data_IF_338937207472
#
_entry.id   IF_338937207472
#
_cell.length_a   1.000
_cell.length_b   1.000
_cell.length_c   1.000
_cell.angle_alpha   90.00
_cell.angle_beta   90.00
_cell.angle_gamma   90.00
#
_symmetry.space_group_name_H-M   'P 1'
#
loop_
_entity.id
_entity.type
_entity.pdbx_description
1 polymer ?
#
# COMPACT_ATOMS: atom_id res chain seq x y z
N UNK A 1 21.16 -19.48 -6.49
CA UNK A 1 21.43 -18.10 -6.85
C UNK A 1 19.61 -17.49 -7.24
N UNK A 2 19.47 -18.07 -8.74
CA UNK A 2 18.29 -17.52 -9.01
C UNK A 2 17.38 -16.78 -8.05
N UNK A 3 16.59 -17.30 -7.35
CA UNK A 3 15.47 -17.36 -6.41
C UNK A 3 15.63 -16.41 -5.32
N UNK A 4 17.28 -15.83 -5.00
CA UNK A 4 17.35 -14.60 -4.01
C UNK A 4 17.51 -13.74 -4.55
N UNK A 5 17.51 -13.39 -6.07
CA UNK A 5 17.70 -12.54 -6.65
C UNK A 5 16.00 -11.98 -6.99
N UNK A 6 15.12 -12.95 -7.81
CA UNK A 6 13.96 -12.73 -7.68
C UNK A 6 13.28 -12.28 -6.69
N UNK A 7 13.57 -13.23 -5.20
CA UNK A 7 12.63 -12.36 -4.07
C UNK A 7 13.36 -10.63 -3.54
N UNK A 8 14.51 -10.75 -3.71
CA UNK A 8 15.11 -9.12 -3.61
C UNK A 8 14.39 -8.15 -5.02
N UNK A 9 14.47 -8.46 -5.99
CA UNK A 9 13.21 -7.98 -7.39
C UNK A 9 11.76 -7.22 -6.76
N UNK A 10 11.22 -8.46 -6.30
CA UNK A 10 9.47 -8.32 -5.35
C UNK A 10 9.85 -7.44 -4.02
N UNK A 11 10.69 -7.43 -3.15
CA UNK A 11 10.51 -7.06 -2.15
C UNK A 11 11.49 -5.09 -2.71
N UNK A 12 11.55 -4.80 -3.23
CA UNK A 12 11.97 -3.60 -3.72
C UNK A 12 10.35 -2.92 -4.25
N UNK A 13 10.00 -3.90 -5.52
CA UNK A 13 8.71 -3.85 -5.75
C UNK A 13 7.64 -3.29 -4.88
N UNK A 14 7.51 -4.11 -3.92
CA UNK A 14 6.33 -3.54 -2.35
C UNK A 14 7.38 -2.40 -2.10
N UNK A 15 7.97 -1.51 -2.52
CA UNK A 15 8.85 -0.25 -1.63
C UNK A 15 6.70 0.80 -2.10
N UNK A 16 6.10 1.49 -1.24
CA UNK A 16 5.76 2.46 -1.37
C UNK A 16 6.21 3.99 -1.78
N UNK A 17 7.21 3.92 -2.04
CA UNK A 17 7.83 5.34 -1.95
C UNK A 17 7.20 5.85 -2.96
N UNK A 18 6.93 5.84 -4.66
CA UNK A 18 6.46 6.04 -5.89
C UNK A 18 4.82 6.94 -5.29
N UNK A 19 3.91 6.10 -5.05
CA UNK A 19 3.04 6.31 -4.14
C UNK A 19 3.34 7.67 -3.02
N UNK A 20 4.30 7.68 -2.49
CA UNK A 20 4.36 8.81 -1.69
C UNK A 20 4.63 9.87 -2.04
N UNK A 21 5.37 9.96 -3.29
CA UNK A 21 5.77 11.11 -3.99
C UNK A 21 4.53 11.95 -4.59
N UNK A 22 3.77 11.01 -5.09
CA UNK A 22 2.66 11.31 -5.69
C UNK A 22 1.56 11.95 -4.90
N UNK A 23 1.99 11.31 -3.36
CA UNK A 23 1.06 12.28 -2.44
C UNK A 23 1.45 13.43 -2.38
N UNK A 24 2.32 13.93 -2.24
CA UNK A 24 3.58 14.70 -2.01
C UNK A 24 3.55 15.91 -2.96
N UNK A 25 3.80 15.49 -4.37
CA UNK A 25 3.39 16.52 -5.45
C UNK A 25 1.93 16.77 -5.24
N UNK A 26 0.72 15.75 -5.57
CA UNK A 26 -0.83 16.10 -5.17
C UNK A 26 -1.09 17.16 -4.02
N UNK A 27 -0.13 16.92 -2.83
CA UNK A 27 -0.30 17.94 -1.54
C UNK A 27 0.36 19.46 -2.03
N UNK A 28 1.26 19.10 -2.77
CA UNK A 28 2.43 20.62 -3.04
C UNK A 28 3.04 20.82 -1.76
N UNK A 29 3.82 22.08 -1.91
CA UNK A 29 4.79 22.07 -1.19
C UNK A 29 4.48 21.86 0.50
N UNK A 30 5.53 21.51 1.47
CA UNK A 30 5.78 21.23 2.40
C UNK A 30 5.16 22.24 3.41
N UNK A 31 4.03 22.39 4.06
CA UNK A 31 3.53 23.10 4.69
C UNK A 31 3.99 23.60 5.96
N UNK A 32 5.50 24.24 6.01
CA UNK A 32 6.27 24.49 7.07
C UNK A 32 6.44 25.63 7.43
N UNK A 33 5.42 26.85 5.98
CA UNK A 33 5.38 27.99 6.77
C UNK A 33 6.67 28.57 5.59
N UNK A 34 7.68 27.90 5.01
CA UNK A 34 8.60 28.61 4.11
C UNK A 34 8.81 28.48 2.80
N UNK A 35 7.62 27.73 1.93
CA UNK A 35 7.68 27.74 0.54
C UNK A 35 5.93 28.21 0.57
N UNK A 36 5.86 29.02 -0.49
CA UNK A 36 4.55 29.41 -1.33
C UNK A 36 3.44 28.65 -1.68
N UNK A 37 2.56 28.67 -1.46
CA UNK A 37 1.63 27.34 -1.76
C UNK A 37 1.06 27.12 -2.94
N UNK A 38 1.93 27.64 -3.95
CA UNK A 38 1.93 27.57 -5.17
C UNK A 38 3.34 27.76 -5.68
N UNK A 39 4.25 27.13 -6.79
CA UNK A 39 5.37 28.36 -7.72
C UNK A 39 5.16 28.97 -8.44
N UNK A 40 3.48 28.86 -9.24
CA UNK A 40 3.07 30.22 -10.27
C UNK A 40 2.44 30.82 -9.59
N UNK A 41 2.85 32.05 -10.11
CA UNK A 41 2.48 33.34 -9.77
C UNK A 41 1.39 33.71 -10.28
N UNK A 42 0.02 33.63 -9.25
CA UNK A 42 -0.78 34.35 -9.59
C UNK A 42 -0.55 35.96 -10.13
N UNK A 43 -2.11 36.01 -10.79
CA UNK A 43 -2.80 37.68 -11.06
C UNK A 43 -2.81 38.36 -9.63
N UNK A 44 -2.85 39.63 -10.23
CA UNK A 44 -3.59 40.39 -9.28
C UNK A 44 -4.64 40.47 -8.18
N UNK A 45 -5.19 39.23 -8.44
CA UNK A 45 -6.35 39.09 -7.90
C UNK A 45 -6.58 37.56 -7.45
N UNK A 46 -7.80 37.18 -6.72
CA UNK A 46 -8.27 36.17 -6.32
C UNK A 46 -9.48 35.51 -7.71
N UNK A 47 -10.22 36.07 -8.15
CA UNK A 47 -10.85 35.57 -9.12
C UNK A 47 -10.19 34.95 -9.90
N UNK A 48 -9.09 35.57 -10.68
CA UNK A 48 -8.33 35.21 -11.82
C UNK A 48 -7.36 33.93 -11.27
N UNK A 49 -6.87 33.63 -10.12
CA UNK A 49 -6.24 32.50 -9.18
C UNK A 49 -7.19 31.43 -9.69
N UNK A 50 -8.33 31.53 -8.72
CA UNK A 50 -9.13 30.55 -8.34
C UNK A 50 -10.47 29.89 -9.17
N UNK A 51 -10.68 31.44 -10.26
CA UNK A 51 -11.53 31.22 -11.01
C UNK A 51 -12.48 31.68 -11.48
N UNK A 52 -13.65 32.06 -12.71
CA UNK A 52 -14.90 32.00 -12.50
C UNK A 52 -15.83 31.32 -13.17
N UNK A 53 -16.67 30.17 -12.75
CA UNK A 53 -17.55 29.23 -12.96
C UNK A 53 -18.67 29.70 -14.13
N UNK A 54 -18.98 31.14 -13.77
CA UNK A 54 -19.94 31.72 -14.81
C UNK A 54 -19.07 32.98 -15.95
N UNK A 55 -19.52 33.08 -17.23
CA UNK A 55 -19.07 33.54 -18.35
C UNK A 55 -17.33 33.51 -18.97
N UNK A 56 -17.05 32.07 -18.74
CA UNK A 56 -15.43 31.72 -19.23
C UNK A 56 -15.91 29.98 -18.93
N UNK A 57 -15.38 29.10 -19.72
CA UNK A 57 -14.71 28.10 -19.72
C UNK A 57 -13.29 28.09 -19.11
N UNK A 58 -12.56 28.85 -19.23
CA UNK A 58 -11.20 28.49 -18.23
C UNK A 58 -11.50 28.32 -16.82
N UNK A 59 -10.53 27.28 -16.40
CA UNK A 59 -10.05 27.07 -15.03
C UNK A 59 -9.32 28.71 -14.69
N UNK A 60 -9.91 28.80 -12.99
CA UNK A 60 -8.58 29.09 -12.50
C UNK A 60 -7.59 29.12 -12.69
N UNK A 61 -6.51 30.31 -12.95
CA UNK A 61 -5.09 29.86 -13.14
C UNK A 61 -4.55 29.20 -12.32
N UNK A 62 -4.23 28.88 -10.85
CA UNK A 62 -3.88 28.02 -9.76
C UNK A 62 -4.65 26.88 -9.88
N UNK A 63 -6.09 26.55 -9.93
CA UNK A 63 -6.93 25.41 -10.05
C UNK A 63 -6.53 24.29 -10.45
N UNK A 64 -6.37 23.40 -9.50
CA UNK A 64 -5.59 21.69 -9.17
C UNK A 64 -4.38 21.30 -9.41
N UNK A 65 -3.50 22.79 -9.43
CA UNK A 65 -2.29 22.59 -9.14
C UNK A 65 -1.80 21.53 -7.86
N UNK A 66 -2.37 21.54 -7.15
CA UNK A 66 -1.89 21.11 -5.80
C UNK A 66 -2.74 21.36 -5.12
N UNK A 67 -3.38 20.48 -3.92
CA UNK A 67 -3.94 20.72 -2.48
C UNK A 67 -3.92 21.90 -1.88
N UNK A 68 -2.31 22.47 -1.78
CA UNK A 68 -2.07 23.88 -1.33
C UNK A 68 -2.74 24.71 -2.03
N UNK A 69 -2.49 24.92 -3.42
CA UNK A 69 -2.43 26.16 -4.55
C UNK A 69 -4.36 26.39 -4.55
N UNK A 70 -5.25 25.05 -4.16
CA UNK A 70 -6.53 25.07 -4.34
C UNK A 70 -7.33 25.90 -2.92
N UNK A 71 -6.25 25.66 -1.74
CA UNK A 71 -7.06 26.21 -0.37
C UNK A 71 -6.56 27.65 -0.52
N UNK A 72 -7.45 28.98 -1.26
CA UNK A 72 -7.86 29.59 -1.48
C UNK A 72 -8.24 30.48 0.10
N UNK A 73 -6.85 30.43 0.26
CA UNK A 73 -6.63 31.63 1.77
C UNK A 73 -7.01 33.01 1.88
N UNK A 74 -6.90 33.96 2.87
CA UNK A 74 -7.52 34.93 3.34
C UNK A 74 -6.56 36.04 2.66
N UNK A 75 -6.79 37.27 2.00
CA UNK A 75 -6.00 38.21 0.92
C UNK A 75 -7.13 39.85 2.25
N UNK A 76 -6.64 40.40 1.68
CA UNK A 76 -6.94 42.07 2.70
C UNK A 76 -8.78 43.09 2.41
N UNK A 77 -9.10 41.73 1.47
CA UNK A 77 -10.58 42.38 0.93
C UNK A 77 -11.61 41.09 1.58
N UNK A 78 -11.36 40.01 2.45
CA UNK A 78 -11.80 39.46 2.99
C UNK A 78 -11.96 39.40 4.51
N UNK A 79 -13.10 39.45 5.20
CA UNK A 79 -13.12 39.69 6.70
C UNK A 79 -12.67 38.44 7.33
N UNK A 80 -13.98 37.40 7.27
CA UNK A 80 -13.83 36.11 7.67
C UNK A 80 -12.39 35.17 7.73
N UNK A 81 -12.02 35.35 8.80
CA UNK A 81 -10.82 34.12 8.84
C UNK A 81 -11.01 32.56 9.25
N UNK A 82 -12.39 32.11 9.30
CA UNK A 82 -12.54 30.72 9.40
C UNK A 82 -13.36 30.12 8.56
N UNK A 83 -13.38 30.58 7.28
CA UNK A 83 -14.18 30.11 6.00
C UNK A 83 -13.71 28.54 5.46
N UNK A 84 -12.08 28.14 6.56
CA UNK A 84 -11.84 26.67 6.02
C UNK A 84 -11.99 26.31 7.84
N UNK A 85 -13.03 26.20 8.62
CA UNK A 85 -12.72 25.75 10.03
C UNK A 85 -12.78 24.47 9.91
N UNK A 86 -11.48 23.97 11.01
CA UNK A 86 -11.54 24.31 12.24
C UNK A 86 -10.26 25.50 11.83
N UNK A 87 -9.70 25.66 10.64
CA UNK A 87 -8.48 26.80 10.55
C UNK A 87 -9.13 28.10 10.64
N UNK A 88 -8.12 28.91 11.64
CA UNK A 88 -8.02 30.54 12.32
C UNK A 88 -7.16 31.15 11.45
N UNK A 89 -7.33 32.08 10.50
CA UNK A 89 -6.57 32.84 9.84
C UNK A 89 -6.18 34.31 10.18
N UNK A 90 -6.98 34.34 11.84
CA UNK A 90 -7.09 35.39 11.85
C UNK A 90 -5.84 36.45 11.83
N UNK A 91 -4.69 35.78 12.67
CA UNK A 91 -3.08 36.53 12.89
C UNK A 91 -2.46 35.90 11.96
N UNK A 92 -2.60 35.18 10.41
CA UNK A 92 -1.86 35.08 9.88
C UNK A 92 -1.92 36.55 8.81
N UNK A 93 -0.95 36.77 8.10
CA UNK A 93 -0.75 38.15 7.30
C UNK A 93 -1.84 37.57 5.91
N UNK A 94 -2.31 38.77 5.24
CA UNK A 94 -2.90 38.45 4.32
C UNK A 94 -2.39 38.04 3.09
N UNK A 95 -2.76 36.82 2.10
CA UNK A 95 -2.26 37.10 0.63
C UNK A 95 -1.82 37.93 0.30
N UNK A 96 -0.99 38.62 -0.52
CA UNK A 96 -0.58 39.48 -1.54
C UNK A 96 -0.72 38.39 -3.16
N UNK A 97 -1.59 38.64 -4.14
CA UNK A 97 -1.94 37.33 -5.18
C UNK A 97 -1.03 37.34 -6.21
N UNK A 98 -0.27 38.38 -6.48
CA UNK A 98 0.77 39.15 -7.70
C UNK A 98 2.03 37.79 -7.21
N UNK A 99 2.56 37.86 -6.05
CA UNK A 99 3.62 37.06 -6.07
C UNK A 99 3.47 36.17 -4.94
N UNK A 100 2.15 35.83 -4.51
CA UNK A 100 1.84 35.02 -3.39
C UNK A 100 2.45 34.74 -1.98
N UNK A 101 2.90 36.27 -1.48
CA UNK A 101 2.97 36.56 -0.18
C UNK A 101 2.23 36.06 1.18
N UNK A 102 2.95 35.97 1.68
CA UNK A 102 1.92 35.26 2.68
C UNK A 102 1.19 33.36 2.83
N UNK A 103 1.40 33.28 1.42
CA UNK A 103 0.57 31.63 1.22
C UNK A 103 1.38 30.66 2.01
N UNK A 104 2.67 30.72 2.34
CA UNK A 104 3.24 29.68 3.20
C UNK A 104 2.76 29.39 4.20
N UNK A 105 2.50 30.78 4.87
CA UNK A 105 2.31 30.53 6.66
C UNK A 105 0.80 29.97 6.84
N UNK A 106 -0.53 30.95 5.93
CA UNK A 106 -1.60 30.29 5.67
C UNK A 106 -1.54 29.19 5.56
N UNK A 107 -1.46 28.36 4.75
CA UNK A 107 -1.08 26.68 4.04
C UNK A 107 -0.47 26.19 5.32
N UNK A 108 0.92 26.25 6.29
CA UNK A 108 1.01 26.09 7.46
C UNK A 108 0.00 25.50 8.67
N UNK A 109 -0.88 26.57 8.83
CA UNK A 109 -1.77 26.94 9.34
C UNK A 109 -3.21 25.83 8.98
N UNK A 110 -3.65 25.80 8.14
CA UNK A 110 -4.81 25.35 7.20
C UNK A 110 -4.51 23.85 7.59
N UNK A 111 -2.93 23.42 6.92
CA UNK A 111 -2.17 22.69 7.16
C UNK A 111 -2.45 21.56 8.76
N UNK A 112 -2.12 22.66 9.33
CA UNK A 112 -1.59 21.98 10.91
C UNK A 112 -3.25 21.76 11.08
N UNK A 113 -4.22 22.56 10.88
CA UNK A 113 -5.70 22.58 11.16
C UNK A 113 -6.27 20.84 10.89
N UNK A 114 -6.10 20.99 9.65
CA UNK A 114 -6.56 19.56 8.69
C UNK A 114 -6.02 18.42 9.43
N UNK A 115 -4.09 18.16 9.99
CA UNK A 115 -4.49 17.12 10.98
C UNK A 115 -4.47 16.96 12.22
N UNK A 116 -5.09 18.15 12.90
CA UNK A 116 -5.64 17.82 14.45
C UNK A 116 -7.21 17.34 13.97
N UNK A 117 -7.77 17.41 12.73
CA UNK A 117 -9.34 17.02 12.60
C UNK A 117 -8.99 15.43 11.82
N UNK A 118 -7.52 14.95 11.35
CA UNK A 118 -7.30 13.51 10.74
C UNK A 118 -6.98 12.80 12.10
N UNK A 119 -7.65 11.98 13.11
CA UNK A 119 -7.17 10.94 13.97
C UNK A 119 -6.80 9.45 13.16
N UNK A 120 -5.76 9.81 12.38
CA UNK A 120 -5.67 8.60 11.55
C UNK A 120 -6.41 7.71 10.54
N UNK A 121 -6.29 7.52 9.30
CA UNK A 121 -6.76 6.74 8.73
C UNK A 121 -5.17 6.62 7.66
N UNK A 122 -4.53 5.26 7.25
CA UNK A 122 -3.37 5.72 6.44
C UNK A 122 -4.04 5.41 5.07
N UNK A 123 -3.33 6.00 4.34
CA UNK A 123 -3.93 6.18 2.57
C UNK A 123 -3.49 4.78 2.73
N UNK A 124 -4.97 4.45 2.20
CA UNK A 124 -4.92 2.99 1.16
C UNK A 124 -5.47 3.84 -0.20
N UNK A 125 -5.09 2.55 -1.28
CA UNK A 125 -5.64 2.87 -2.28
C UNK A 125 -6.96 3.36 -2.39
N UNK A 126 -7.73 2.15 -1.87
CA UNK A 126 -9.23 2.82 -1.81
C UNK A 126 -9.80 3.84 -1.04
N UNK A 127 -9.16 4.26 0.30
CA UNK A 127 -9.58 5.69 0.67
C UNK A 127 -9.06 6.64 0.07
N UNK A 128 -8.10 6.36 -1.05
CA UNK A 128 -7.36 7.80 -2.27
C UNK A 128 -8.75 7.71 -2.86
N UNK A 129 -8.91 6.40 -3.35
CA UNK A 129 -9.83 6.42 -4.53
C UNK A 129 -11.71 7.49 -3.99
N UNK A 130 -11.91 6.82 -2.79
CA UNK A 130 -13.20 7.27 -2.19
C UNK A 130 -13.01 8.51 -2.00
N UNK A 131 -12.19 9.25 -1.22
CA UNK A 131 -11.56 10.52 -1.51
C UNK A 131 -11.59 11.52 -2.79
N UNK A 132 -11.18 11.34 -3.77
CA UNK A 132 -11.32 11.71 -5.09
C UNK A 132 -12.48 11.87 -5.41
N UNK A 133 -13.21 10.43 -5.77
CA UNK A 133 -14.61 10.60 -5.82
C UNK A 133 -15.53 11.33 -5.66
N UNK A 134 -15.18 11.60 -3.85
CA UNK A 134 -16.21 12.17 -3.23
C UNK A 134 -16.26 13.59 -3.68
N UNK A 135 -14.93 14.25 -3.58
CA UNK A 135 -14.21 15.78 -4.31
C UNK A 135 -14.54 16.04 -5.23
N UNK A 136 -14.40 15.18 -6.46
CA UNK A 136 -15.25 15.56 -8.02
C UNK A 136 -16.88 15.52 -8.00
N UNK A 137 -17.20 14.69 -7.08
CA UNK A 137 -18.86 14.40 -6.75
C UNK A 137 -19.43 16.36 -6.06
N UNK A 138 -18.77 16.76 -5.33
CA UNK A 138 -18.56 17.68 -5.06
C UNK A 138 -18.40 18.97 -6.14
N UNK A 139 -17.49 19.02 -6.85
CA UNK A 139 -16.65 19.53 -7.78
C UNK A 139 -18.12 19.59 -8.88
N UNK A 140 -18.48 18.69 -9.30
CA UNK A 140 -20.09 18.68 -10.28
C UNK A 140 -21.34 19.19 -9.96
N UNK A 141 -21.18 19.09 -8.33
CA UNK A 141 -22.77 19.43 -7.75
C UNK A 141 -22.90 20.82 -7.76
N UNK A 142 -23.88 21.38 -9.05
CA UNK A 142 -24.17 22.71 -9.00
C UNK A 142 -24.64 23.97 -7.52
N UNK A 143 -23.50 24.75 -7.71
CA UNK A 143 -23.89 25.52 -6.60
C UNK A 143 -24.91 27.15 -7.05
N UNK A 144 -24.88 28.10 -6.00
CA UNK A 144 -25.47 28.87 -6.21
C UNK A 144 -27.25 28.89 -6.80
N UNK A 145 -28.02 30.24 -6.04
CA UNK A 145 -29.06 30.39 -7.16
C UNK A 145 -29.28 29.87 -8.49
N UNK A 146 -29.99 28.13 -7.99
CA UNK A 146 -30.28 27.81 -9.49
C UNK A 146 -29.45 26.97 -9.69
N UNK A 147 -28.28 26.94 -9.00
CA UNK A 147 -27.42 26.24 -9.23
C UNK A 147 -26.72 25.75 -10.55
N UNK A 148 -25.97 26.93 -11.04
CA UNK A 148 -25.48 26.99 -12.58
C UNK A 148 -24.04 26.44 -12.56
N UNK A 149 -23.38 26.57 -11.12
CA UNK A 149 -21.84 26.79 -11.16
C UNK A 149 -21.19 25.41 -10.86
N UNK A 150 -21.15 24.97 -11.80
CA UNK A 150 -20.08 23.17 -12.03
C UNK A 150 -19.13 23.33 -11.99
N UNK A 151 -18.36 22.26 -11.80
CA UNK A 151 -16.95 22.11 -11.29
C UNK A 151 -16.06 23.18 -10.49
N UNK A 152 -16.75 23.20 -9.69
CA UNK A 152 -16.62 24.03 -8.43
C UNK A 152 -16.70 23.35 -7.16
N UNK A 153 -15.31 23.24 -6.40
CA UNK A 153 -15.18 23.36 -5.26
C UNK A 153 -15.56 24.04 -3.97
N UNK A 154 -16.11 24.47 -2.57
CA UNK A 154 -16.27 24.92 -2.10
C UNK A 154 -17.86 26.09 -2.26
N UNK A 155 -17.49 27.14 -1.21
CA UNK A 155 -19.04 27.45 -1.84
C UNK A 155 -19.18 28.53 -2.49
N UNK A 156 -20.38 28.90 -3.29
CA UNK A 156 -20.73 29.88 -4.25
C UNK A 156 -22.09 30.42 -3.52
N UNK A 157 -22.66 31.81 -3.58
CA UNK A 157 -23.35 32.30 -2.94
C UNK A 157 -24.20 33.26 -3.94
N UNK A 158 -25.32 33.57 -4.14
CA UNK A 158 -25.83 34.16 -4.80
C UNK A 158 -26.31 33.60 -6.22
N UNK A 159 -26.61 34.51 -7.19
CA UNK A 159 -26.08 34.09 -8.67
C UNK A 159 -24.41 33.24 -8.98
N UNK A 160 -23.61 33.38 -8.37
CA UNK A 160 -22.33 33.06 -8.90
C UNK A 160 -21.86 33.83 -9.80
N UNK A 161 -21.84 35.18 -10.70
CA UNK A 161 -21.32 35.94 -11.43
C UNK A 161 -19.94 36.83 -11.42
N UNK A 162 -20.07 36.53 -9.85
CA UNK A 162 -18.63 37.68 -9.41
C UNK A 162 -17.91 36.28 -9.24
N UNK A 163 -17.81 35.12 -9.45
CA UNK A 163 -16.77 33.80 -9.32
C UNK A 163 -16.14 33.52 -8.04
N UNK A 164 -14.82 32.66 -8.01
CA UNK A 164 -14.52 32.74 -6.75
C UNK A 164 -13.86 33.57 -6.10
N UNK A 165 -14.20 34.95 -5.87
CA UNK A 165 -13.53 35.96 -5.31
C UNK A 165 -13.14 35.94 -3.43
N UNK A 166 -13.54 34.64 -2.98
CA UNK A 166 -13.75 34.96 -1.95
C UNK A 166 -14.56 35.68 -1.04
N UNK A 167 -16.01 36.24 -1.74
CA UNK A 167 -16.86 36.68 -0.57
C UNK A 167 -17.86 35.60 0.21
N UNK A 168 -18.55 36.51 0.93
CA UNK A 168 -19.71 36.00 2.11
C UNK A 168 -20.54 36.47 1.52
N UNK A 169 -22.11 35.91 1.45
CA UNK A 169 -23.02 36.27 1.61
C UNK A 169 -23.89 36.90 0.23
N UNK A 170 -24.74 37.73 -0.04
CA UNK A 170 -25.25 37.89 -1.12
C UNK A 170 -24.49 38.80 -2.36
N UNK A 171 -23.36 38.47 -2.28
CA UNK A 171 -22.18 39.15 -2.85
C UNK A 171 -22.28 38.66 -4.20
N UNK A 172 -23.06 37.62 -4.97
CA UNK A 172 -23.08 36.66 -5.70
C UNK A 172 -21.55 36.01 -6.20
N UNK A 173 -20.82 36.10 -5.09
CA UNK A 173 -19.39 35.57 -5.31
C UNK A 173 -19.03 34.29 -4.43
N UNK A 174 -17.74 33.72 -3.89
CA UNK A 174 -17.67 32.82 -3.38
C UNK A 174 -16.29 32.40 -2.97
N UNK A 175 -16.03 31.54 -1.85
CA UNK A 175 -14.65 30.82 -1.42
C UNK A 175 -14.61 29.71 -2.03
N UNK A 176 -14.36 29.58 -3.39
CA UNK A 176 -14.57 28.21 -3.99
C UNK A 176 -12.96 28.27 -4.94
N UNK A 177 -13.19 27.37 -5.55
CA UNK A 177 -11.98 26.92 -7.13
C UNK A 177 -12.61 26.66 -7.96
N UNK A 178 -12.90 26.76 -9.30
CA UNK A 178 -13.05 26.24 -10.71
C UNK A 178 -12.09 25.68 -11.21
N UNK A 179 -12.95 24.98 -11.32
CA UNK A 179 -11.49 23.44 -12.44
C UNK A 179 -12.00 23.54 -14.18
N UNK A 180 -12.62 24.34 -14.21
CA UNK A 180 -13.13 25.06 -15.66
C UNK A 180 -13.98 23.67 -16.48
N UNK A 181 -14.64 24.28 -17.44
CA UNK A 181 -15.54 23.06 -18.11
C UNK A 181 -14.96 23.01 -19.39
N UNK A 182 -14.72 21.74 -19.68
CA UNK A 182 -14.06 21.33 -21.23
C UNK A 182 -15.70 20.93 -21.47
N UNK A 183 -16.00 20.92 -22.95
CA UNK A 183 -17.42 20.53 -23.43
C UNK A 183 -17.80 19.66 -23.92
N UNK A 184 -17.06 18.55 -22.90
CA UNK A 184 -16.84 17.14 -23.55
C UNK A 184 -16.51 15.86 -22.41
N UNK A 185 -15.10 16.73 -21.03
CA UNK A 185 -14.09 15.64 -20.71
C UNK A 185 -14.41 15.41 -19.48
N UNK A 186 -14.58 14.63 -18.53
CA UNK A 186 -14.20 14.17 -17.40
C UNK A 186 -13.19 15.60 -16.67
N UNK A 187 -13.38 15.61 -15.61
CA UNK A 187 -13.08 17.02 -14.67
C UNK A 187 -11.22 16.67 -14.40
N UNK A 188 -10.51 17.24 -15.44
CA UNK A 188 -9.21 16.57 -14.87
C UNK A 188 -8.44 17.74 -14.17
N UNK A 189 -8.39 17.42 -12.44
CA UNK A 189 -8.11 18.24 -12.08
C UNK A 189 -6.49 17.16 -11.70
N UNK A 190 -5.06 17.76 -11.95
CA UNK A 190 -3.92 17.18 -11.87
C UNK A 190 -3.36 17.04 -10.54
N UNK A 191 -4.01 17.43 -9.12
CA UNK A 191 -3.63 16.70 -7.89
C UNK A 191 -4.51 15.54 -8.00
N UNK A 192 -5.97 15.51 -8.43
CA UNK A 192 -6.74 14.25 -8.24
C UNK A 192 -6.40 13.19 -9.27
N UNK A 193 -5.69 13.57 -10.20
CA UNK A 193 -5.09 12.27 -10.71
C UNK A 193 -4.00 12.24 -10.33
N UNK A 194 -3.08 12.78 -10.01
CA UNK A 194 -1.48 12.48 -8.85
C UNK A 194 -2.09 11.51 -7.98
N UNK A 195 -3.41 11.72 -7.21
CA UNK A 195 -3.45 11.05 -5.76
C UNK A 195 -4.42 9.37 -5.97
N UNK A 196 -4.87 9.46 -7.85
CA UNK A 196 -5.61 8.39 -8.03
C UNK A 196 -4.29 7.38 -8.72
N UNK A 197 -3.32 8.02 -9.19
CA UNK A 197 -1.66 7.22 -9.85
C UNK A 197 -1.34 6.79 -8.25
N UNK A 198 -1.40 7.52 -7.16
CA UNK A 198 -0.50 7.26 -6.03
C UNK A 198 -1.78 5.74 -5.22
N UNK A 199 -2.95 5.71 -5.50
CA UNK A 199 -3.81 4.54 -5.18
C UNK A 199 -3.59 3.18 -6.03
N UNK A 200 -3.18 3.37 -7.60
CA UNK A 200 -2.38 2.38 -8.40
C UNK A 200 -1.03 2.15 -7.78
N UNK A 201 0.09 2.96 -7.34
CA UNK A 201 1.04 2.58 -6.86
C UNK A 201 1.18 1.46 -5.71
N UNK A 202 0.41 2.11 -4.63
CA UNK A 202 -0.30 1.22 -3.71
C UNK A 202 -1.01 -0.19 -3.45
N UNK A 203 -1.86 -0.21 -4.73
CA UNK A 203 -2.00 -1.61 -5.38
C UNK A 203 -0.90 -2.20 -6.16
N UNK A 204 -0.19 -2.07 -6.23
CA UNK A 204 1.09 -2.80 -7.28
C UNK A 204 2.16 -3.35 -5.74
N UNK A 205 2.49 -1.53 -5.26
CA UNK A 205 3.14 -2.36 -3.71
C UNK A 205 2.52 -3.47 -2.90
N UNK A 206 1.49 -3.70 -2.83
CA UNK A 206 0.49 -4.38 -2.21
C UNK A 206 0.61 -5.66 -2.38
N UNK A 207 0.69 -6.28 -4.16
CA UNK A 207 0.47 -7.20 -5.08
C UNK A 207 2.02 -7.67 -4.73
N UNK A 208 2.81 -6.82 -4.98
CA UNK A 208 4.59 -7.45 -5.01
C UNK A 208 4.76 -7.85 -3.53
N UNK A 209 4.31 -6.88 -2.16
CA UNK A 209 4.44 -7.74 -0.59
C UNK A 209 4.14 -9.19 -0.84
N UNK A 210 2.58 -9.38 -1.42
CA UNK A 210 2.25 -10.64 -1.36
C UNK A 210 3.27 -11.41 -1.85
N UNK A 211 3.41 -11.51 -2.96
CA UNK A 211 4.19 -12.54 -3.80
C UNK A 211 5.71 -12.62 -3.37
N UNK A 212 5.93 -11.36 -3.05
CA UNK A 212 7.42 -11.62 -2.14
C UNK A 212 7.36 -12.47 -0.52
N UNK A 213 6.01 -12.30 0.09
CA UNK A 213 5.80 -13.07 0.96
C UNK A 213 5.25 -15.00 1.03
N UNK A 214 4.82 -15.27 -0.42
CA UNK A 214 4.70 -16.32 -0.51
C UNK A 214 6.08 -17.17 -1.57
N UNK A 215 7.10 -16.41 -1.85
CA UNK A 215 8.28 -16.39 -2.89
C UNK A 215 9.38 -16.84 -1.09
N UNK A 216 9.23 -16.27 -0.01
CA UNK A 216 9.62 -16.17 0.83
C UNK A 216 9.46 -17.83 1.68
N UNK A 217 7.84 -17.97 1.68
CA UNK A 217 7.67 -19.01 2.65
C UNK A 217 8.21 -20.17 1.75
N UNK A 218 8.55 -20.72 0.28
CA UNK A 218 8.94 -21.30 -0.47
C UNK A 218 10.06 -21.93 -0.13
N UNK A 219 11.04 -20.55 -0.90
CA UNK A 219 12.14 -20.83 -0.02
C UNK A 219 12.80 -21.29 1.26
N UNK A 220 12.01 -20.78 2.54
CA UNK A 220 11.77 -21.24 3.41
C UNK A 220 11.84 -22.91 4.05
N UNK A 221 10.78 -23.37 3.22
CA UNK A 221 10.32 -24.80 2.76
C UNK A 221 10.87 -25.63 2.31
N UNK A 222 11.77 -25.05 0.89
CA UNK A 222 13.18 -25.68 0.51
C UNK A 222 14.17 -26.30 0.82
N UNK A 223 14.69 -25.23 2.02
CA UNK A 223 15.58 -25.07 3.13
C UNK A 223 15.43 -26.08 3.60
N UNK A 224 14.19 -26.28 4.65
CA UNK A 224 13.81 -27.00 5.80
C UNK A 224 14.04 -29.07 4.89
N UNK A 225 13.64 -29.10 3.86
CA UNK A 225 13.67 -30.10 2.98
C UNK A 225 15.27 -29.96 2.39
N UNK A 226 16.06 -29.32 2.33
CA UNK A 226 17.69 -29.72 1.82
C UNK A 226 18.11 -29.87 3.14
N UNK A 227 18.15 -29.35 4.34
CA UNK A 227 18.76 -29.67 5.60
C UNK A 227 17.73 -31.22 5.68
N UNK A 228 16.76 -31.63 5.84
CA UNK A 228 16.33 -32.89 6.09
C UNK A 228 17.03 -33.89 5.10
N UNK A 229 17.14 -33.88 3.92
CA UNK A 229 18.21 -35.05 2.98
C UNK A 229 19.56 -34.97 3.46
N UNK A 230 20.17 -33.68 3.80
CA UNK A 230 21.60 -33.36 3.78
C UNK A 230 21.48 -34.18 5.24
N UNK A 231 20.82 -34.34 6.50
CA UNK A 231 20.92 -34.91 7.76
C UNK A 231 20.88 -36.75 7.34
N UNK A 232 19.61 -36.97 6.77
CA UNK A 232 19.67 -38.10 5.85
C UNK A 232 20.85 -39.12 5.51
N UNK A 233 21.63 -38.23 4.54
CA UNK A 233 22.67 -38.44 3.90
C UNK A 233 24.22 -38.50 4.76
N UNK A 234 24.03 -37.53 5.86
CA UNK A 234 25.03 -37.88 6.72
C UNK A 234 24.89 -39.31 8.06
N UNK A 235 24.15 -39.47 8.19
CA UNK A 235 23.60 -40.59 9.10
C UNK A 235 23.97 -41.55 7.93
N UNK A 236 23.95 -41.65 7.00
CA UNK A 236 24.24 -42.90 5.84
C UNK A 236 25.50 -43.10 5.89
N UNK A 237 26.89 -41.52 6.05
CA UNK A 237 28.32 -41.88 5.95
C UNK A 237 28.88 -42.76 7.10
N UNK A 238 28.14 -42.50 8.48
CA UNK A 238 28.54 -43.10 9.57
C UNK A 238 28.47 -44.29 10.15
N UNK A 239 28.37 -44.92 8.82
CA UNK A 239 28.42 -46.69 9.08
C UNK A 239 30.33 -47.11 8.99
N UNK A 240 30.53 -47.41 10.24
CA UNK A 240 31.62 -47.63 10.01
C UNK A 240 31.56 -49.32 9.43
N UNK A 241 32.89 -49.56 8.60
CA UNK A 241 32.86 -50.58 7.61
C UNK A 241 32.20 -51.91 8.39
N UNK A 242 31.00 -52.52 8.04
CA UNK A 242 30.63 -53.80 8.87
C UNK A 242 29.61 -53.78 7.12
N UNK A 243 30.53 -55.36 6.85
CA UNK A 243 29.63 -55.61 5.54
C UNK A 243 27.95 -56.02 5.96
N UNK A 244 27.29 -55.74 5.54
CA UNK A 244 25.99 -56.31 6.05
C UNK A 244 24.92 -55.07 4.89
N UNK A 245 24.79 -55.64 3.77
CA UNK A 245 23.68 -55.51 2.66
C UNK A 245 23.45 -53.75 2.59
N UNK A 246 23.92 -52.95 1.81
CA UNK A 246 23.83 -51.73 1.22
C UNK A 246 21.96 -51.62 0.01
N UNK A 247 21.00 -52.55 0.81
CA UNK A 247 19.69 -52.68 -0.21
C UNK A 247 18.98 -52.60 0.27
N UNK A 248 18.31 -51.53 1.40
CA UNK A 248 17.00 -51.57 2.07
C UNK A 248 16.40 -50.34 1.87
N UNK A 249 17.05 -49.37 1.74
CA UNK A 249 16.31 -48.35 1.46
C UNK A 249 15.78 -47.82 0.01
N UNK A 250 16.59 -47.50 -0.76
CA UNK A 250 16.62 -47.79 -2.35
C UNK A 250 15.18 -48.60 -3.04
N UNK A 251 15.27 -49.78 -2.14
CA UNK A 251 13.98 -50.89 -2.85
C UNK A 251 13.73 -50.43 -2.29
N UNK A 252 13.09 -49.68 -0.96
CA UNK A 252 11.63 -49.61 -0.32
C UNK A 252 10.71 -48.07 -0.93
N UNK A 253 11.86 -46.96 -1.90
CA UNK A 253 11.51 -46.14 -2.37
C UNK A 253 11.03 -46.79 -4.04
N UNK A 254 11.72 -48.02 -4.60
CA UNK A 254 11.06 -48.61 -5.61
C UNK A 254 10.40 -49.63 -5.29
N UNK A 255 9.85 -50.01 -4.37
CA UNK A 255 8.79 -51.13 -3.94
C UNK A 255 7.63 -50.24 -3.89
N UNK A 256 7.41 -48.84 -3.60
CA UNK A 256 5.95 -48.25 -3.17
C UNK A 256 5.80 -47.63 -4.50
N UNK A 257 6.23 -47.07 -5.27
CA UNK A 257 6.34 -46.30 -6.82
C UNK A 257 5.76 -47.56 -8.08
N UNK A 258 5.92 -48.54 -7.52
CA UNK A 258 5.61 -49.65 -8.71
C UNK A 258 3.49 -50.28 -8.58
N UNK A 259 3.25 -49.62 -7.61
CA UNK A 259 2.28 -50.15 -6.69
C UNK A 259 1.08 -49.78 -7.43
N UNK A 260 0.28 -50.01 -7.76
CA UNK A 260 -1.16 -48.70 -8.95
C UNK A 260 -2.42 -48.95 -8.44
N UNK A 261 -2.63 -49.94 -6.70
CA UNK A 261 -3.86 -50.63 -6.67
C UNK A 261 -3.94 -49.85 -4.77
N UNK A 262 -4.81 -49.35 -4.89
CA UNK A 262 -4.98 -48.70 -2.96
C UNK A 262 -5.09 -50.19 -2.39
N UNK A 263 -5.43 -51.02 -2.53
CA UNK A 263 -5.67 -52.03 -1.64
C UNK A 263 -4.36 -52.91 -1.49
N UNK A 264 -3.57 -52.95 -2.15
CA UNK A 264 -2.40 -53.75 -2.34
C UNK A 264 -1.28 -52.50 -1.37
N UNK A 265 -1.32 -50.94 -1.29
CA UNK A 265 -0.47 -50.42 -0.38
C UNK A 265 -1.23 -50.33 0.70
N UNK A 266 -2.69 -51.02 0.79
CA UNK A 266 -2.94 -50.35 2.43
C UNK A 266 -2.32 -51.74 3.09
N UNK A 267 -1.97 -52.68 2.34
CA UNK A 267 -1.52 -54.08 3.27
C UNK A 267 0.40 -54.34 3.23
N UNK A 268 0.76 -52.72 2.53
CA UNK A 268 2.49 -52.60 3.11
C UNK A 268 2.43 -51.41 4.05
N UNK A 269 2.53 -51.67 4.70
CA UNK A 269 3.10 -50.29 6.32
C UNK A 269 3.87 -49.49 6.03
N UNK A 270 4.77 -49.83 4.98
CA UNK A 270 5.82 -49.17 4.42
C UNK A 270 5.60 -47.74 3.48
N UNK A 271 4.14 -48.00 2.78
CA UNK A 271 3.97 -47.37 1.53
C UNK A 271 2.12 -46.45 2.48
N UNK A 272 2.00 -45.14 2.35
CA UNK A 272 0.82 -44.83 2.01
C UNK A 272 -0.05 -44.38 1.35
N UNK A 273 -0.85 -44.60 1.05
CA UNK A 273 -1.75 -44.07 -0.19
C UNK A 273 -2.81 -43.08 -0.10
N UNK A 274 -2.10 -41.33 -0.93
CA UNK A 274 -3.17 -40.66 -0.44
C UNK A 274 -4.31 -40.04 -2.11
N UNK A 275 -4.64 -41.09 -2.34
CA UNK A 275 -6.04 -41.19 -3.74
C UNK A 275 -6.75 -40.76 -3.21
N UNK A 276 -7.19 -41.01 -1.73
CA UNK A 276 -8.31 -40.69 -1.26
C UNK A 276 -9.10 -41.59 -1.72
N UNK A 277 -10.44 -41.53 -2.50
CA UNK A 277 -11.42 -42.67 -2.84
C UNK A 277 -11.11 -43.17 -4.16
N UNK A 278 -9.95 -42.99 -4.97
CA UNK A 278 -9.70 -43.68 -6.15
C UNK A 278 -9.38 -44.77 -5.60
N UNK A 279 -9.59 -46.09 -6.65
CA UNK A 279 -9.33 -47.31 -6.72
C UNK A 279 -7.82 -47.56 -6.99
N UNK A 280 -7.26 -46.53 -8.02
CA UNK A 280 -5.90 -46.96 -9.03
C UNK A 280 -5.73 -45.53 -9.27
N UNK A 281 -4.48 -45.61 -9.32
CA UNK A 281 -3.49 -44.69 -10.14
C UNK A 281 -2.06 -43.84 -9.15
N UNK A 282 -1.44 -43.42 -9.20
CA UNK A 282 0.20 -43.06 -8.66
C UNK A 282 -0.62 -42.14 -7.84
N UNK A 283 -0.86 -42.76 -6.78
CA UNK A 283 -1.08 -41.34 -5.59
C UNK A 283 -0.34 -42.28 -4.04
N UNK A 284 1.13 -42.51 -4.19
CA UNK A 284 1.89 -43.18 -3.31
C UNK A 284 2.63 -42.32 -2.56
N UNK A 285 2.85 -42.46 -1.78
CA UNK A 285 4.19 -42.22 -0.70
C UNK A 285 4.78 -43.01 0.11
N UNK A 286 6.08 -42.92 0.46
CA UNK A 286 6.76 -43.52 2.10
C UNK A 286 6.14 -43.16 3.15
N UNK A 287 5.51 -44.11 3.99
CA UNK A 287 4.63 -43.78 5.05
C UNK A 287 5.86 -43.13 6.46
N UNK A 288 5.95 -41.96 6.71
CA UNK A 288 7.00 -41.46 7.50
C UNK A 288 7.07 -41.67 8.87
N UNK A 289 6.17 -41.91 9.33
CA UNK A 289 6.06 -42.92 10.97
C UNK A 289 6.32 -44.13 10.95
N UNK A 290 6.46 -44.99 9.92
CA UNK A 290 6.60 -46.29 9.54
C UNK A 290 8.09 -46.67 10.17
N UNK A 291 8.39 -45.68 9.16
CA UNK A 291 10.17 -45.81 9.04
C UNK A 291 10.70 -45.05 10.11
N UNK A 292 10.01 -43.98 10.69
CA UNK A 292 10.55 -43.57 12.12
C UNK A 292 10.91 -44.71 13.47
N UNK A 293 9.50 -45.33 13.25
CA UNK A 293 9.36 -46.54 14.42
C UNK A 293 10.41 -47.81 14.04
N UNK A 294 10.90 -48.53 12.91
CA UNK A 294 11.76 -49.32 12.28
C UNK A 294 13.45 -48.70 12.80
N UNK A 295 13.64 -47.12 12.72
CA UNK A 295 14.93 -46.26 13.22
C UNK A 295 15.12 -46.96 14.63
N UNK A 296 13.64 -46.98 15.18
CA UNK A 296 13.86 -46.98 16.61
C UNK A 296 13.76 -48.06 17.31
N UNK A 297 13.65 -49.28 16.87
CA UNK A 297 14.12 -50.57 17.41
C UNK A 297 15.20 -50.99 17.14
N UNK A 298 15.98 -50.41 16.42
CA UNK A 298 17.88 -50.94 16.01
C UNK A 298 18.40 -50.78 17.14
N UNK A 299 17.79 -49.84 17.95
CA UNK A 299 18.92 -49.18 18.82
C UNK A 299 19.26 -50.09 19.73
N UNK A 300 18.11 -50.70 20.68
CA UNK A 300 18.34 -51.75 22.03
C UNK A 300 19.42 -53.27 21.84
N UNK A 301 20.67 -53.14 22.02
CA UNK A 301 21.06 -54.66 21.75
C UNK A 301 22.31 -54.17 22.72
N UNK A 302 22.48 -53.89 24.34
CA UNK A 302 23.35 -53.78 25.25
C UNK A 302 24.81 -54.64 24.84
N UNK A 303 25.55 -54.53 25.52
CA UNK A 303 26.52 -54.29 27.49
C UNK A 303 27.85 -54.06 27.20
N UNK A 304 28.26 -53.26 28.46
CA UNK A 304 28.25 -53.01 29.55
C UNK A 304 30.00 -52.11 30.02
N UNK A 305 29.43 -51.72 31.21
CA UNK A 305 30.82 -51.23 32.50
C UNK A 305 31.73 -50.19 31.52
N UNK A 306 32.14 -49.40 32.85
CA UNK A 306 31.70 -48.72 33.98
C UNK A 306 32.40 -47.31 33.91
N UNK A 307 31.94 -46.62 35.13
CA UNK A 307 32.20 -45.63 36.25
C UNK A 307 33.49 -44.92 35.98
N UNK A 308 32.99 -43.14 35.69
CA UNK A 308 33.80 -42.67 37.47
C UNK A 308 32.96 -41.13 36.69
N UNK A 309 32.39 -40.60 38.07
CA UNK A 309 31.84 -39.55 38.06
C UNK A 309 33.06 -38.21 38.45
N UNK A 310 33.08 -36.91 37.47
CA UNK A 310 33.42 -35.85 38.80
C UNK A 310 32.65 -34.97 38.20
N UNK A 311 32.22 -34.41 39.77
CA UNK A 311 31.56 -32.70 39.59
C UNK A 311 32.00 -31.56 39.89
N UNK A 312 32.06 -30.63 38.82
CA UNK A 312 32.89 -29.01 39.32
C UNK A 312 31.80 -28.41 39.34
N UNK A 313 31.80 -27.36 41.02
CA UNK A 313 30.91 -26.34 40.97
C UNK A 313 31.90 -25.09 40.03
N UNK A 314 30.85 -24.06 39.58
CA UNK A 314 30.16 -22.81 40.51
C UNK A 314 31.40 -22.31 41.51
N UNK A 315 31.50 -21.13 40.39
CA UNK A 315 32.11 -19.89 41.40
C UNK A 315 31.30 -18.95 40.89
#
# INVERSE_FOLDING_TARGET
MAGSRYLAAQKAAASTAAARKLLDDARGPQADGSTPATKTTATNNRKTACGTPLGSPAKGKLAGESIAADICGKDRQQTEPKACAPADLANDAAITWNDMANSAKQWETLFRACQKGNKHKYATAETLRAAVTALLVEANTGKGTDRPAQHVIGLITGTGNTGCDGANGDTNGGTCVYYGSDSGGDLAISWASKMLSAADELDKAAQAAAAARTTAAKLTDLNKTMTAIALLAAEASHKPDSKTDTNTITQSMTKCETINKAAECKNKTECKWEGGDVKEGNHFKLNETHVAEKATQTGSGGNGETKTTYKQKGN
#
